data_IF_658010033611
#
_entry.id   IF_658010033611
#
_cell.length_a   1.000
_cell.length_b   1.000
_cell.length_c   1.000
_cell.angle_alpha   90.00
_cell.angle_beta   90.00
_cell.angle_gamma   90.00
#
_symmetry.space_group_name_H-M   'P 1'
#
loop_
_entity.id
_entity.type
_entity.pdbx_description
1 polymer ?
#
# COMPACT_ATOMS: atom_id res chain seq x y z
N UNK A 1 -8.58 -7.62 -14.61
CA UNK A 1 -7.19 -7.29 -15.89
C UNK A 1 -7.61 -5.93 -17.15
N UNK A 2 -6.48 -4.74 -17.10
CA UNK A 2 -6.74 -3.94 -17.13
C UNK A 2 -6.26 -4.26 -19.04
N UNK A 3 -7.39 -3.49 -19.84
CA UNK A 3 -7.89 -4.05 -21.09
C UNK A 3 -6.33 -3.34 -21.90
N UNK A 4 -5.90 -4.27 -22.96
CA UNK A 4 -4.31 -3.80 -23.59
C UNK A 4 -4.72 -3.34 -24.71
N UNK A 5 -5.39 -2.01 -24.81
CA UNK A 5 -5.64 -1.43 -25.72
C UNK A 5 -5.24 -0.24 -26.05
N UNK A 6 -4.96 0.83 -27.09
CA UNK A 6 -4.52 2.34 -26.50
C UNK A 6 -5.74 2.94 -26.47
N UNK A 7 -7.12 3.13 -26.79
CA UNK A 7 -7.94 3.66 -26.02
C UNK A 7 -8.06 3.41 -24.62
N UNK A 8 -7.84 2.34 -24.37
CA UNK A 8 -8.22 2.41 -23.06
C UNK A 8 -7.01 2.57 -22.23
N UNK A 9 -6.04 2.29 -22.30
CA UNK A 9 -4.76 3.26 -21.96
C UNK A 9 -4.81 5.01 -21.76
N UNK A 10 -5.04 5.21 -23.12
CA UNK A 10 -5.74 7.06 -22.71
C UNK A 10 -6.62 6.76 -21.93
N UNK A 11 -8.01 6.23 -22.04
CA UNK A 11 -8.69 6.62 -20.75
C UNK A 11 -8.16 6.11 -19.54
N UNK A 12 -7.78 5.43 -19.23
CA UNK A 12 -7.03 5.63 -18.13
C UNK A 12 -6.15 6.66 -17.25
N UNK A 13 -5.86 7.13 -18.39
CA UNK A 13 -4.28 8.08 -18.08
C UNK A 13 -5.21 9.41 -17.64
N UNK A 14 -6.21 9.88 -18.58
CA UNK A 14 -6.99 10.68 -18.36
C UNK A 14 -8.12 10.91 -17.04
N UNK A 15 -8.40 9.58 -16.76
CA UNK A 15 -9.06 9.18 -15.15
C UNK A 15 -8.23 9.60 -14.40
N UNK A 16 -6.79 8.71 -14.65
CA UNK A 16 -5.97 8.87 -13.11
C UNK A 16 -5.41 10.70 -12.82
N UNK A 17 -5.01 11.32 -14.36
CA UNK A 17 -4.83 12.56 -14.28
C UNK A 17 -5.80 13.77 -13.55
N UNK A 18 -7.06 13.42 -13.59
CA UNK A 18 -7.76 14.38 -12.94
C UNK A 18 -8.37 14.15 -11.29
N UNK A 19 -8.36 12.81 -11.42
CA UNK A 19 -8.41 12.04 -9.95
C UNK A 19 -7.11 12.58 -8.99
N UNK A 20 -5.93 12.65 -9.32
CA UNK A 20 -4.48 13.29 -9.04
C UNK A 20 -4.53 14.61 -8.73
N UNK A 21 -5.24 15.44 -10.24
CA UNK A 21 -4.87 16.62 -9.76
C UNK A 21 -6.45 17.20 -9.91
N UNK A 22 -7.41 16.99 -8.85
CA UNK A 22 -8.60 17.76 -8.49
C UNK A 22 -8.89 19.51 -8.89
N UNK A 23 -7.75 19.93 -8.21
CA UNK A 23 -7.42 21.13 -8.56
C UNK A 23 -7.42 21.90 -9.84
N UNK A 24 -6.84 20.92 -10.80
CA UNK A 24 -7.58 21.15 -12.12
C UNK A 24 -8.64 21.06 -12.71
N UNK A 25 -9.30 20.43 -12.30
CA UNK A 25 -11.02 20.11 -12.50
C UNK A 25 -11.88 21.01 -11.77
N UNK A 26 -11.27 21.76 -10.45
CA UNK A 26 -12.31 22.69 -10.02
C UNK A 26 -12.29 23.75 -10.69
N UNK A 27 -10.60 24.42 -10.94
CA UNK A 27 -10.48 25.52 -11.63
C UNK A 27 -11.12 25.65 -12.48
N UNK A 28 -10.44 24.81 -13.97
CA UNK A 28 -11.20 25.16 -15.74
C UNK A 28 -12.71 24.62 -14.91
N UNK A 29 -13.66 24.02 -14.28
CA UNK A 29 -15.26 24.00 -13.40
C UNK A 29 -15.45 25.62 -13.34
N UNK A 30 -14.71 26.14 -12.51
CA UNK A 30 -15.14 27.61 -11.94
C UNK A 30 -14.54 28.65 -13.09
N UNK A 31 -13.54 28.39 -14.02
CA UNK A 31 -13.34 29.44 -15.01
C UNK A 31 -14.81 29.54 -15.81
N UNK A 32 -15.47 28.26 -16.17
CA UNK A 32 -16.72 27.67 -17.03
C UNK A 32 -17.76 28.61 -16.82
N UNK A 33 -18.06 28.18 -15.33
CA UNK A 33 -19.38 28.66 -14.71
C UNK A 33 -19.44 30.50 -14.69
N UNK A 34 -18.08 30.86 -14.29
CA UNK A 34 -17.51 32.56 -14.37
C UNK A 34 -17.69 33.30 -15.66
N UNK A 35 -17.47 32.15 -16.93
CA UNK A 35 -17.46 32.71 -18.45
C UNK A 35 -18.74 32.52 -19.03
N UNK A 36 -19.26 31.60 -18.25
CA UNK A 36 -20.78 31.48 -18.93
C UNK A 36 -21.67 32.34 -19.28
N UNK A 37 -22.20 33.11 -18.28
CA UNK A 37 -22.95 34.07 -18.12
C UNK A 37 -22.41 35.41 -19.07
N UNK A 38 -20.81 35.40 -19.47
CA UNK A 38 -20.48 36.51 -20.55
C UNK A 38 -20.87 36.00 -22.20
N UNK A 39 -20.48 34.72 -22.43
CA UNK A 39 -20.97 34.15 -23.51
C UNK A 39 -22.16 33.73 -23.80
N UNK A 40 -23.21 33.68 -22.88
CA UNK A 40 -24.85 33.51 -23.25
C UNK A 40 -25.56 34.50 -22.78
N UNK A 41 -26.70 33.57 -22.05
CA UNK A 41 -27.66 34.96 -21.57
C UNK A 41 -27.24 34.53 -20.03
N UNK A 42 -27.62 35.53 -19.23
CA UNK A 42 -27.59 35.33 -17.54
C UNK A 42 -28.30 34.40 -16.87
N UNK A 43 -28.02 33.41 -16.67
CA UNK A 43 -28.42 31.89 -16.00
C UNK A 43 -28.39 32.01 -14.70
N UNK A 44 -29.37 32.09 -13.72
CA UNK A 44 -28.96 31.71 -12.45
C UNK A 44 -28.48 30.19 -12.10
N UNK A 45 -28.32 29.35 -13.28
CA UNK A 45 -27.59 27.77 -13.21
C UNK A 45 -26.48 28.41 -12.94
N UNK A 46 -25.73 29.45 -13.37
CA UNK A 46 -24.43 29.85 -13.54
C UNK A 46 -23.58 29.92 -12.18
N UNK A 47 -24.63 30.41 -11.36
CA UNK A 47 -24.03 30.93 -9.89
C UNK A 47 -24.07 30.01 -9.28
N UNK A 48 -25.50 29.20 -8.90
CA UNK A 48 -25.19 27.93 -8.37
C UNK A 48 -24.37 26.89 -8.68
N UNK A 49 -23.98 26.34 -10.20
CA UNK A 49 -22.86 25.97 -10.28
C UNK A 49 -21.79 26.30 -9.87
N UNK A 50 -21.40 27.69 -9.92
CA UNK A 50 -20.15 28.13 -9.23
C UNK A 50 -19.64 27.77 -7.78
N UNK A 51 -21.37 28.34 -6.70
CA UNK A 51 -20.89 27.94 -5.50
C UNK A 51 -21.29 26.17 -5.30
N UNK A 52 -21.79 25.51 -5.86
CA UNK A 52 -20.98 24.29 -5.73
C UNK A 52 -19.59 24.09 -6.06
N UNK A 53 -19.25 24.48 -7.03
CA UNK A 53 -17.68 24.16 -6.99
C UNK A 53 -16.89 24.20 -6.03
N UNK A 54 -16.94 25.58 -5.32
CA UNK A 54 -16.39 26.54 -4.31
C UNK A 54 -16.39 25.68 -3.16
N UNK A 55 -17.80 25.18 -2.74
CA UNK A 55 -18.15 23.95 -2.18
C UNK A 55 -17.34 22.87 -1.79
N UNK A 56 -17.15 22.27 -3.28
CA UNK A 56 -16.24 20.91 -3.14
C UNK A 56 -14.87 21.44 -3.01
N UNK A 57 -14.24 22.68 -3.77
CA UNK A 57 -13.24 22.88 -3.67
C UNK A 57 -13.44 22.76 -1.92
N UNK A 58 -13.72 23.63 -1.03
CA UNK A 58 -13.62 23.57 0.44
C UNK A 58 -13.35 22.41 1.35
N UNK A 59 -14.04 21.33 0.67
CA UNK A 59 -14.60 19.64 0.96
C UNK A 59 -12.81 19.36 0.72
N UNK A 60 -12.32 18.98 -0.57
CA UNK A 60 -11.29 18.70 -0.69
C UNK A 60 -10.16 19.65 -0.24
N UNK A 61 -10.04 20.86 0.39
CA UNK A 61 -9.22 21.92 0.86
C UNK A 61 -9.27 21.42 2.32
N UNK A 62 -10.46 20.85 3.18
CA UNK A 62 -10.64 20.63 4.60
C UNK A 62 -9.70 19.43 5.00
N UNK A 63 -10.44 18.40 4.00
CA UNK A 63 -9.68 17.37 3.99
C UNK A 63 -7.88 17.07 3.40
N UNK A 64 -7.73 17.75 2.38
CA UNK A 64 -6.33 18.20 2.33
C UNK A 64 -5.74 18.42 3.46
N UNK A 65 -6.06 19.21 4.25
CA UNK A 65 -5.50 20.01 5.59
C UNK A 65 -6.07 18.77 7.01
N UNK A 66 -7.04 18.48 7.21
CA UNK A 66 -7.29 17.72 8.68
C UNK A 66 -7.16 16.47 8.15
N UNK A 67 -6.90 16.09 7.06
CA UNK A 67 -6.67 14.12 6.54
C UNK A 67 -5.41 13.68 6.13
N UNK A 68 -5.30 14.32 4.40
CA UNK A 68 -3.41 13.78 4.18
C UNK A 68 -3.14 14.36 4.37
N UNK A 69 -2.45 15.61 5.39
CA UNK A 69 -1.56 16.59 5.72
C UNK A 69 -1.11 15.84 7.13
N UNK A 70 -1.72 15.44 8.10
CA UNK A 70 -1.41 14.91 9.24
C UNK A 70 -1.16 13.48 9.19
N UNK A 71 -1.67 12.52 8.06
CA UNK A 71 -1.44 11.78 7.48
C UNK A 71 -0.38 11.15 6.84
N UNK A 72 0.34 12.17 6.02
CA UNK A 72 1.48 12.33 5.17
C UNK A 72 2.98 12.76 6.09
N UNK A 73 2.27 13.68 7.00
CA UNK A 73 3.62 13.63 8.30
C UNK A 73 3.69 12.63 9.20
N UNK A 74 2.80 11.77 9.62
CA UNK A 74 2.76 10.71 10.30
C UNK A 74 4.10 9.75 9.33
N UNK A 75 3.36 9.48 7.98
CA UNK A 75 3.82 8.39 6.97
C UNK A 75 5.70 8.51 6.48
N UNK A 76 6.44 9.94 7.08
CA UNK A 76 7.24 10.22 7.28
C UNK A 76 8.11 10.20 8.57
N UNK A 77 7.45 9.72 9.48
CA UNK A 77 7.71 9.00 10.70
C UNK A 77 9.08 7.85 10.66
N UNK A 78 9.72 7.92 11.60
CA UNK A 78 10.36 6.66 11.22
C UNK A 78 10.09 5.49 12.05
N UNK A 79 10.12 4.63 10.96
CA UNK A 79 9.83 3.16 11.73
C UNK A 79 9.59 2.75 13.07
N UNK A 80 8.38 2.56 14.01
CA UNK A 80 8.77 1.62 15.19
C UNK A 80 8.91 0.14 14.78
N UNK A 81 10.40 0.35 15.29
CA UNK A 81 10.97 -1.68 15.05
C UNK A 81 10.34 -2.39 16.49
N UNK A 82 10.22 -3.49 16.30
CA UNK A 82 9.88 -3.80 17.64
C UNK A 82 11.35 -4.44 18.87
N UNK A 83 11.00 -4.88 19.47
CA UNK A 83 11.99 -5.44 20.21
C UNK A 83 13.07 -6.32 19.36
N UNK A 84 14.56 -6.38 19.34
CA UNK A 84 15.40 -6.84 18.82
C UNK A 84 15.46 -8.30 18.77
N UNK A 85 15.48 -8.90 18.07
CA UNK A 85 15.65 -10.35 17.65
C UNK A 85 16.91 -10.62 18.49
N UNK A 86 16.93 -11.77 19.57
CA UNK A 86 18.07 -12.74 19.82
C UNK A 86 19.09 -13.26 18.64
N UNK A 87 20.44 -12.85 19.00
CA UNK A 87 21.61 -13.23 17.33
C UNK A 87 20.94 -15.11 17.12
N UNK A 88 20.05 -15.93 18.16
CA UNK A 88 20.02 -17.15 17.67
C UNK A 88 18.70 -17.34 16.69
N UNK A 89 17.58 -16.38 17.86
CA UNK A 89 16.77 -16.01 17.13
C UNK A 89 16.47 -15.39 15.60
N UNK A 90 17.02 -14.69 15.60
CA UNK A 90 17.77 -13.94 14.13
C UNK A 90 18.19 -14.76 13.21
N UNK A 91 19.40 -15.80 13.89
CA UNK A 91 20.17 -16.77 12.75
C UNK A 91 18.82 -17.92 12.17
N UNK A 92 18.06 -18.30 13.37
CA UNK A 92 17.06 -19.16 13.17
C UNK A 92 15.92 -18.32 11.82
N UNK A 93 15.67 -17.27 12.17
CA UNK A 93 14.74 -16.59 11.26
C UNK A 93 15.28 -16.54 9.61
N UNK A 94 17.10 -16.00 9.48
CA UNK A 94 17.53 -16.02 8.49
C UNK A 94 17.29 -17.49 7.60
N UNK A 95 18.11 -18.23 8.10
CA UNK A 95 18.16 -19.85 7.70
C UNK A 95 16.64 -20.34 7.24
N UNK A 96 15.60 -20.14 7.73
CA UNK A 96 14.06 -20.39 7.82
C UNK A 96 13.50 -19.54 6.46
N UNK A 97 13.75 -18.52 6.50
CA UNK A 97 13.91 -17.10 5.23
C UNK A 97 14.57 -17.94 3.53
N UNK A 98 15.95 -18.04 4.18
CA UNK A 98 16.92 -18.58 2.81
C UNK A 98 16.24 -20.18 2.09
N UNK A 99 16.15 -20.69 3.29
CA UNK A 99 15.86 -22.44 2.90
C UNK A 99 14.21 -22.31 1.76
N UNK A 100 13.26 -21.09 1.64
CA UNK A 100 12.36 -21.13 0.77
C UNK A 100 12.64 -20.15 -0.13
N UNK A 101 13.70 -20.26 -0.23
CA UNK A 101 14.49 -19.07 -1.94
C UNK A 101 14.61 -20.68 -3.14
N UNK A 102 13.66 -20.67 -3.46
CA UNK A 102 14.23 -21.58 -5.08
C UNK A 102 15.92 -21.25 -5.63
N UNK A 103 15.34 -20.06 -6.26
CA UNK A 103 16.26 -19.26 -6.89
C UNK A 103 16.75 -17.65 -6.00
N UNK A 104 18.25 -17.93 -5.37
CA UNK A 104 19.11 -17.21 -5.16
C UNK A 104 18.89 -15.85 -5.38
N UNK A 105 19.71 -15.57 -6.59
CA UNK A 105 20.01 -15.10 -7.71
C UNK A 105 18.80 -13.86 -7.82
N UNK A 106 17.51 -14.68 -8.52
CA UNK A 106 16.60 -13.59 -8.84
C UNK A 106 15.86 -13.47 -7.43
N UNK A 107 15.67 -13.90 -6.01
CA UNK A 107 15.53 -13.13 -5.22
C UNK A 107 16.29 -12.18 -4.72
N UNK A 108 17.73 -12.12 -4.68
CA UNK A 108 18.72 -11.37 -4.73
C UNK A 108 18.42 -10.00 -5.32
N UNK A 109 18.24 -10.39 -6.83
CA UNK A 109 17.40 -8.98 -7.63
C UNK A 109 16.62 -8.34 -6.69
N UNK A 110 15.40 -9.12 -7.12
CA UNK A 110 14.04 -8.89 -6.98
C UNK A 110 14.40 -7.44 -5.47
N UNK A 111 14.77 -7.92 -4.76
CA UNK A 111 15.33 -6.82 -3.72
C UNK A 111 15.81 -5.83 -4.00
N UNK A 112 16.76 -5.75 -5.04
CA UNK A 112 17.86 -4.97 -5.46
C UNK A 112 17.33 -4.18 -6.68
N UNK A 113 15.83 -4.02 -6.57
CA UNK A 113 15.14 -3.28 -7.84
C UNK A 113 15.73 -3.85 -9.55
N UNK A 114 15.67 -4.87 -9.55
CA UNK A 114 16.00 -5.60 -10.70
C UNK A 114 17.78 -5.63 -10.97
N UNK A 115 18.46 -4.89 -10.33
CA UNK A 115 20.01 -4.53 -10.85
C UNK A 115 20.28 -6.15 -11.54
N UNK A 116 21.69 -5.96 -12.29
CA UNK A 116 22.53 -7.05 -12.25
C UNK A 116 23.43 -7.57 -10.87
N UNK A 117 23.58 -9.04 -11.27
CA UNK A 117 23.86 -9.37 -9.88
C UNK A 117 25.17 -9.11 -9.49
N UNK A 118 26.30 -8.88 -11.04
CA UNK A 118 27.45 -7.64 -11.03
C UNK A 118 27.86 -7.17 -9.88
N UNK A 119 26.37 -5.74 -10.20
CA UNK A 119 26.42 -4.57 -9.49
C UNK A 119 26.22 -4.61 -7.88
N UNK A 120 25.72 -5.99 -7.44
CA UNK A 120 25.07 -6.02 -6.40
C UNK A 120 26.41 -6.78 -5.39
N UNK A 121 27.37 -5.61 -4.53
CA UNK A 121 28.81 -5.78 -4.05
C UNK A 121 28.40 -5.91 -2.45
N UNK A 122 29.56 -6.51 -1.85
CA UNK A 122 29.49 -6.60 -0.81
C UNK A 122 28.69 -6.06 0.63
N UNK A 123 29.37 -5.06 0.28
CA UNK A 123 28.50 -3.64 0.88
C UNK A 123 27.52 -3.17 0.84
N UNK A 124 26.51 -3.27 -0.28
CA UNK A 124 25.41 -3.71 -0.55
C UNK A 124 24.21 -4.47 0.30
N UNK A 125 25.00 -4.92 -0.11
CA UNK A 125 24.53 -6.92 1.04
C UNK A 125 24.32 -6.52 2.21
N UNK A 126 25.75 -5.96 2.72
CA UNK A 126 25.65 -5.53 4.21
C UNK A 126 24.48 -5.00 4.98
N UNK A 127 24.30 -3.27 3.85
CA UNK A 127 23.62 -3.14 4.33
C UNK A 127 21.87 -3.43 4.23
N UNK A 128 21.61 -4.38 3.33
CA UNK A 128 20.43 -5.15 2.85
C UNK A 128 19.99 -6.07 4.15
N UNK A 129 20.81 -6.40 4.44
CA UNK A 129 21.03 -7.66 5.45
C UNK A 129 20.68 -6.72 7.24
N UNK A 130 21.63 -5.81 7.24
CA UNK A 130 21.05 -4.75 8.04
C UNK A 130 19.71 -4.49 8.81
N UNK A 131 19.01 -3.68 7.71
CA UNK A 131 17.88 -3.81 7.13
C UNK A 131 16.85 -4.84 7.82
N UNK A 132 17.34 -6.08 6.75
CA UNK A 132 16.33 -7.09 6.48
C UNK A 132 15.86 -7.79 8.11
N UNK A 133 17.16 -7.82 9.12
CA UNK A 133 17.08 -8.90 9.71
C UNK A 133 17.77 -8.23 11.10
N UNK A 134 17.76 -6.76 11.12
CA UNK A 134 18.57 -6.16 12.49
C UNK A 134 17.95 -5.08 12.25
N UNK A 135 17.25 -4.83 12.19
CA UNK A 135 16.03 -3.31 11.96
C UNK A 135 16.81 -1.63 12.15
N UNK A 136 18.44 -2.23 11.83
CA UNK A 136 19.57 -1.37 11.65
C UNK A 136 19.80 -0.34 10.65
N UNK A 137 19.98 0.81 10.49
CA UNK A 137 20.80 1.89 9.10
C UNK A 137 22.22 1.85 9.60
N UNK A 138 22.40 1.47 8.43
CA UNK A 138 24.06 1.61 8.07
C UNK A 138 24.78 3.09 8.45
N UNK A 139 23.51 3.98 8.29
CA UNK A 139 24.12 5.37 9.06
C UNK A 139 23.71 5.74 9.78
N UNK A 140 22.58 4.91 10.91
CA UNK A 140 22.27 5.29 12.05
C UNK A 140 23.38 5.20 13.70
N UNK A 141 24.32 4.08 13.39
CA UNK A 141 25.43 4.25 14.23
C UNK A 141 26.27 3.60 14.11
N UNK A 142 27.53 3.35 14.60
CA UNK A 142 28.71 2.35 14.20
C UNK A 142 27.75 0.91 14.89
N UNK A 143 27.74 -0.14 14.14
CA UNK A 143 27.54 -1.20 14.38
C UNK A 143 28.28 -1.90 14.96
N UNK A 144 27.84 -2.82 16.36
CA UNK A 144 29.06 -3.13 16.87
C UNK A 144 29.76 -4.64 16.42
N UNK A 145 30.66 -4.86 17.19
CA UNK A 145 31.58 -5.70 16.66
C UNK A 145 30.82 -7.11 16.41
N UNK A 146 29.98 -7.29 17.12
CA UNK A 146 29.03 -8.95 17.20
C UNK A 146 28.00 -8.93 16.29
N UNK A 147 27.58 -7.95 15.63
CA UNK A 147 26.78 -7.85 14.54
C UNK A 147 27.38 -7.76 13.31
N UNK A 148 28.36 -6.89 13.07
CA UNK A 148 29.59 -7.11 11.75
C UNK A 148 29.83 -8.74 11.43
N UNK A 149 30.27 -9.24 12.91
CA UNK A 149 30.44 -10.59 12.80
C UNK A 149 29.44 -11.73 12.43
N UNK A 150 28.22 -10.86 13.30
CA UNK A 150 26.98 -11.82 12.46
C UNK A 150 26.68 -11.31 10.98
N UNK A 151 26.91 -10.63 10.66
CA UNK A 151 26.04 -9.34 9.04
C UNK A 151 26.94 -10.51 8.26
N UNK A 152 28.47 -10.11 8.82
CA UNK A 152 29.39 -11.47 7.83
C UNK A 152 29.36 -12.96 7.43
N UNK A 153 28.57 -13.78 8.65
CA UNK A 153 28.16 -14.66 8.76
C UNK A 153 27.19 -14.92 7.69
N UNK A 154 26.15 -14.08 7.63
CA UNK A 154 24.67 -14.36 6.63
C UNK A 154 24.87 -13.45 5.40
N UNK A 155 26.12 -13.01 5.17
CA UNK A 155 26.83 -12.83 3.37
C UNK A 155 27.31 -14.08 3.21
N UNK A 156 28.14 -14.32 4.11
CA UNK A 156 29.15 -15.99 3.02
C UNK A 156 28.05 -16.83 2.87
N UNK A 157 26.98 -16.65 3.69
CA UNK A 157 26.10 -18.23 3.59
C UNK A 157 25.42 -18.08 2.31
N UNK A 158 24.92 -16.53 1.96
CA UNK A 158 24.33 -15.92 0.61
C UNK A 158 24.85 -16.22 -0.54
N UNK A 159 26.39 -15.89 -0.40
CA UNK A 159 27.56 -16.25 -1.07
C UNK A 159 27.26 -18.04 -1.65
N UNK A 160 27.39 -18.84 -0.26
CA UNK A 160 27.47 -20.50 -0.78
C UNK A 160 26.24 -20.64 -1.24
N UNK A 161 25.01 -20.14 -1.43
CA UNK A 161 24.08 -20.50 -1.98
C UNK A 161 24.33 -19.67 -3.47
N UNK A 162 24.43 -18.63 -3.30
CA UNK A 162 25.06 -18.35 -4.68
C UNK A 162 25.54 -19.12 -5.59
N UNK A 163 26.84 -20.04 -5.29
CA UNK A 163 27.59 -20.54 -6.00
C UNK A 163 28.57 -19.82 -6.36
N UNK A 164 28.94 -18.13 -5.54
CA UNK A 164 29.44 -17.46 -5.75
C UNK A 164 30.01 -16.05 -4.70
N UNK A 165 31.25 -15.63 -4.79
CA UNK A 165 31.26 -14.50 -3.66
C UNK A 165 31.01 -12.98 -4.15
N UNK A 166 30.76 -12.15 -3.53
CA UNK A 166 30.53 -10.89 -3.88
C UNK A 166 31.56 -9.97 -4.30
N UNK A 167 31.69 -9.30 -5.38
CA UNK A 167 32.92 -8.09 -5.04
C UNK A 167 33.01 -7.36 -4.02
N UNK A 168 34.49 -7.04 -3.76
CA UNK A 168 34.46 -6.20 -2.93
C UNK A 168 33.81 -4.48 -2.86
N UNK A 169 33.34 -3.98 -1.40
CA UNK A 169 33.42 -2.64 -1.88
C UNK A 169 31.87 -2.76 -2.13
N UNK A 170 31.32 -1.09 -2.35
CA UNK A 170 29.83 -1.01 -2.93
C UNK A 170 30.01 -0.50 -4.07
N UNK A 171 28.95 -1.49 -4.60
CA UNK A 171 28.45 -1.32 -5.72
C UNK A 171 27.19 -0.47 -6.22
N UNK A 172 27.38 0.44 -7.61
CA UNK A 172 26.11 0.85 -7.97
C UNK A 172 24.53 0.43 -7.64
N UNK A 173 24.24 -0.69 -7.26
CA UNK A 173 23.00 -1.26 -6.78
C UNK A 173 22.64 -0.73 -6.19
N UNK A 174 21.09 -0.65 -5.81
CA UNK A 174 20.62 0.17 -4.34
C UNK A 174 19.49 -0.96 -3.66
N UNK A 175 19.17 -1.43 -2.81
CA UNK A 175 18.23 -2.59 -1.76
C UNK A 175 17.33 -1.84 -1.90
N UNK A 176 16.57 -2.06 -1.41
CA UNK A 176 15.13 -1.93 -0.45
C UNK A 176 14.98 -2.07 0.82
N UNK A 177 14.82 -0.96 0.96
CA UNK A 177 15.02 -0.72 3.19
C UNK A 177 13.55 -0.30 3.19
N UNK A 178 12.56 -1.11 3.19
CA UNK A 178 10.86 -1.03 3.55
C UNK A 178 10.38 0.16 4.38
N UNK A 179 11.49 -0.25 5.50
CA UNK A 179 11.46 0.76 7.07
C UNK A 179 12.01 2.12 6.87
N UNK A 180 12.81 2.34 6.35
CA UNK A 180 13.77 3.65 5.94
C UNK A 180 13.59 4.45 4.96
N UNK A 181 13.44 3.95 3.82
CA UNK A 181 13.43 4.51 2.38
C UNK A 181 12.32 5.19 2.69
N UNK A 182 12.35 6.72 2.05
CA UNK A 182 11.30 7.80 1.80
C UNK A 182 10.13 6.99 0.90
N UNK A 183 9.06 7.52 1.68
CA UNK A 183 8.15 6.93 0.86
C UNK A 183 7.06 8.11 0.16
N UNK A 184 7.35 7.73 -1.08
CA UNK A 184 7.20 8.64 -2.25
C UNK A 184 5.60 8.56 -2.40
N UNK A 185 4.62 9.70 -1.24
CA UNK A 185 3.63 9.89 -1.56
C UNK A 185 2.62 10.78 -2.64
N UNK A 186 1.93 10.07 -3.58
CA UNK A 186 1.24 10.56 -4.48
C UNK A 186 -0.51 11.06 -3.61
N UNK A 187 -0.49 12.60 -3.59
CA UNK A 187 -2.08 12.77 -3.19
C UNK A 187 -3.52 12.36 -4.09
N UNK A 188 -3.95 11.38 -2.77
CA UNK A 188 -5.43 10.82 -3.10
C UNK A 188 -6.07 11.57 -2.68
N UNK A 189 -7.13 12.13 -3.32
CA UNK A 189 -8.10 13.35 -3.24
C UNK A 189 -9.51 12.64 -2.37
N UNK A 190 -9.75 13.44 -2.06
CA UNK A 190 -11.31 13.55 -1.51
C UNK A 190 -12.16 12.38 -2.05
N UNK A 191 -13.09 12.97 -3.25
CA UNK A 191 -13.33 11.61 -4.61
C UNK A 191 -12.68 10.69 -4.68
N UNK A 192 -11.16 10.36 -4.52
CA UNK A 192 -10.76 9.23 -4.82
C UNK A 192 -11.05 8.14 -3.58
N UNK A 193 -11.60 8.31 -1.91
CA UNK A 193 -11.76 7.76 -1.55
C UNK A 193 -13.57 7.39 -1.31
N UNK A 194 -14.20 8.31 -1.57
CA UNK A 194 -15.44 8.60 -2.12
C UNK A 194 -15.69 7.23 -3.01
N UNK A 195 -14.92 7.32 -3.93
CA UNK A 195 -15.14 6.22 -5.15
C UNK A 195 -14.82 4.83 -4.35
N UNK A 196 -13.94 5.18 -3.51
CA UNK A 196 -13.76 3.64 -3.33
C UNK A 196 -14.82 3.12 -1.84
N UNK A 197 -15.39 3.90 -1.13
CA UNK A 197 -16.42 3.76 -0.51
C UNK A 197 -17.59 3.25 -1.18
N UNK A 198 -17.60 3.64 -2.58
CA UNK A 198 -18.90 3.05 -3.28
C UNK A 198 -18.68 1.93 -3.81
N UNK A 199 -17.46 1.60 -3.86
CA UNK A 199 -17.37 0.23 -4.64
C UNK A 199 -17.17 -0.97 -3.67
N UNK A 200 -16.85 -0.35 -2.31
CA UNK A 200 -16.71 -1.15 -0.99
C UNK A 200 -18.10 -1.42 -0.51
N UNK A 201 -19.20 -0.57 -0.49
CA UNK A 201 -20.73 -0.79 -0.23
C UNK A 201 -20.93 -1.73 -1.29
N UNK A 202 -20.72 -1.16 -2.87
CA UNK A 202 -21.41 -1.83 -3.43
C UNK A 202 -20.55 -4.19 -3.59
N UNK A 203 -19.92 -3.99 -3.09
CA UNK A 203 -19.13 -5.29 -2.55
C UNK A 203 -19.97 -5.47 -1.57
N UNK A 204 -20.13 -4.73 -0.68
CA UNK A 204 -20.58 -5.30 0.66
C UNK A 204 -21.85 -5.81 0.32
N UNK A 205 -23.00 -5.05 -0.44
CA UNK A 205 -24.05 -5.51 -1.01
C UNK A 205 -23.94 -6.38 -1.72
N UNK A 206 -23.49 -6.96 -2.53
CA UNK A 206 -23.42 -8.61 -3.40
C UNK A 206 -22.90 -9.28 -2.86
N UNK A 207 -21.75 -9.22 -1.84
CA UNK A 207 -21.99 -10.61 -0.75
C UNK A 207 -22.92 -11.03 -0.15
N UNK A 208 -23.48 -9.93 0.66
CA UNK A 208 -24.62 -10.48 1.18
C UNK A 208 -25.67 -10.76 0.36
N UNK A 209 -25.92 -10.86 -1.17
CA UNK A 209 -27.21 -11.20 -1.56
C UNK A 209 -26.82 -12.99 -2.14
N UNK A 210 -25.08 -13.08 -2.18
CA UNK A 210 -24.57 -14.05 -2.70
C UNK A 210 -24.84 -14.94 -1.42
N UNK A 211 -25.08 -14.56 0.06
CA UNK A 211 -25.31 -15.43 0.98
C UNK A 211 -24.05 -15.58 2.37
N UNK A 212 -22.83 -14.72 2.12
CA UNK A 212 -22.17 -14.26 3.22
C UNK A 212 -22.38 -13.35 4.14
N UNK A 213 -22.38 -14.18 5.20
CA UNK A 213 -21.85 -13.30 6.55
C UNK A 213 -20.90 -12.49 6.62
N UNK A 214 -21.24 -11.17 6.91
CA UNK A 214 -20.10 -10.25 7.57
C UNK A 214 -19.55 -10.09 8.49
N UNK A 215 -18.85 -10.36 8.76
CA UNK A 215 -18.09 -10.56 10.84
C UNK A 215 -16.91 -8.82 10.53
N UNK A 216 -17.19 -7.96 11.47
CA UNK A 216 -16.62 -6.97 11.85
C UNK A 216 -15.61 -6.66 12.52
N UNK A 217 -14.85 -6.20 12.43
CA UNK A 217 -13.78 -5.87 13.45
C UNK A 217 -14.32 -5.36 14.76
N UNK A 218 -13.95 -5.33 16.19
CA UNK A 218 -13.74 -4.58 17.54
C UNK A 218 -14.84 -3.08 16.78
N UNK A 219 -15.67 -2.25 17.33
CA UNK A 219 -15.79 -1.19 17.56
C UNK A 219 -15.00 -0.06 17.46
N UNK A 220 -13.99 -0.04 18.42
CA UNK A 220 -12.83 0.84 18.44
C UNK A 220 -12.01 0.49 16.93
N UNK A 221 -11.34 -0.86 16.78
CA UNK A 221 -11.06 -0.66 15.55
C UNK A 221 -11.75 -0.58 14.40
N UNK A 222 -12.82 -0.44 14.06
CA UNK A 222 -13.65 0.66 13.40
C UNK A 222 -13.59 1.78 12.92
N UNK A 223 -13.08 2.48 14.18
CA UNK A 223 -13.21 3.66 14.03
C UNK A 223 -11.66 4.04 13.87
N UNK A 224 -10.67 3.45 14.01
CA UNK A 224 -9.05 3.65 13.13
C UNK A 224 -8.89 3.18 12.07
N UNK A 225 -9.85 2.49 11.26
CA UNK A 225 -9.61 2.34 10.05
C UNK A 225 -10.21 3.68 8.92
N UNK A 226 -9.14 4.55 8.17
CA UNK A 226 -9.66 5.52 7.37
C UNK A 226 -9.59 4.50 5.65
N UNK A 227 -10.56 5.18 4.95
CA UNK A 227 -11.43 5.74 5.22
C UNK A 227 -12.79 5.35 5.88
N UNK A 228 -13.31 5.46 6.82
CA UNK A 228 -14.35 5.08 7.94
C UNK A 228 -15.17 3.91 6.82
N UNK A 229 -15.39 2.50 7.34
CA UNK A 229 -16.03 1.80 6.57
C UNK A 229 -17.42 1.73 6.89
N UNK A 230 -18.58 2.24 6.42
CA UNK A 230 -19.72 2.73 7.35
C UNK A 230 -20.91 1.21 7.76
N UNK A 231 -20.35 0.13 6.39
CA UNK A 231 -20.84 -1.17 6.93
C UNK A 231 -20.62 -1.94 7.91
N UNK A 232 -19.39 -1.55 8.51
CA UNK A 232 -18.60 -1.95 9.92
C UNK A 232 -19.44 -1.88 11.01
N UNK A 233 -19.53 -0.34 11.13
CA UNK A 233 -20.54 0.58 12.34
C UNK A 233 -21.88 -0.17 12.23
N UNK A 234 -22.62 -0.73 10.91
CA UNK A 234 -23.45 -1.48 11.16
C UNK A 234 -23.56 -2.79 10.98
N UNK A 235 -23.05 -3.49 11.24
CA UNK A 235 -21.99 -4.72 11.57
C UNK A 235 -23.03 -5.44 12.48
N UNK A 236 -24.08 -6.64 12.40
CA UNK A 236 -24.38 -7.51 13.35
C UNK A 236 -23.77 -8.15 13.95
N UNK A 237 -22.76 -8.69 13.17
CA UNK A 237 -21.76 -9.87 13.73
C UNK A 237 -20.20 -9.30 13.58
N UNK A 238 -19.97 -9.81 14.84
CA UNK A 238 -18.44 -9.12 15.28
C UNK A 238 -17.72 -10.04 15.50
N UNK A 239 -15.78 -10.04 14.80
CA UNK A 239 -14.95 -11.09 14.80
C UNK A 239 -14.34 -10.84 16.32
N UNK A 240 -14.05 -11.99 16.60
CA UNK A 240 -13.38 -12.23 17.81
C UNK A 240 -12.00 -12.25 17.62
N UNK A 241 -10.99 -12.21 16.86
CA UNK A 241 -9.69 -12.08 16.26
C UNK A 241 -9.08 -11.20 15.67
N UNK A 242 -10.11 -9.62 15.77
CA UNK A 242 -9.85 -8.35 15.20
C UNK A 242 -9.79 -8.49 14.17
N UNK A 243 -9.61 -9.47 13.12
CA UNK A 243 -9.79 -9.22 11.57
C UNK A 243 -11.17 -9.26 11.41
N UNK A 244 -11.66 -8.37 10.03
CA UNK A 244 -13.16 -8.19 9.50
C UNK A 244 -12.58 -9.48 8.15
N UNK A 245 -14.05 -10.40 8.11
CA UNK A 245 -13.99 -11.52 7.32
C UNK A 245 -15.36 -11.30 6.80
N UNK A 246 -15.40 -12.12 5.52
CA UNK A 246 -16.99 -12.97 5.02
C UNK A 246 -17.18 -14.24 5.39
N UNK A 247 -18.07 -14.96 5.50
CA UNK A 247 -17.98 -16.46 5.82
C UNK A 247 -19.45 -16.58 5.04
N UNK A 248 -19.08 -17.66 4.44
CA UNK A 248 -20.56 -18.50 4.16
C UNK A 248 -20.10 -20.40 4.29
N UNK A 249 -21.36 -20.19 5.06
CA UNK A 249 -21.43 -21.86 5.75
C UNK A 249 -21.26 -22.71 4.55
N UNK A 250 -20.68 -24.23 5.35
CA UNK A 250 -20.12 -24.85 4.04
C UNK A 250 -21.01 -25.94 3.98
N UNK A 251 -21.68 -26.52 2.84
CA UNK A 251 -22.70 -26.88 2.24
C UNK A 251 -22.70 -28.45 2.13
N UNK A 252 -21.08 -28.78 2.35
CA UNK A 252 -20.61 -30.14 1.77
C UNK A 252 -19.86 -30.84 2.84
N UNK A 253 -19.97 -31.75 3.73
CA UNK A 253 -18.75 -32.02 4.51
C UNK A 253 -18.07 -32.62 4.13
N UNK A 254 -17.69 -33.26 3.13
CA UNK A 254 -17.10 -33.82 2.34
C UNK A 254 -15.23 -32.98 1.29
N UNK A 255 -16.09 -31.66 1.65
CA UNK A 255 -15.23 -30.50 1.09
C UNK A 255 -14.37 -30.04 1.87
N UNK A 256 -12.52 -29.46 1.34
CA UNK A 256 -12.23 -29.04 2.13
C UNK A 256 -12.47 -27.41 2.25
N UNK A 257 -12.79 -26.60 3.51
CA UNK A 257 -13.02 -24.65 3.38
C UNK A 257 -11.81 -24.10 2.61
N UNK A 258 -12.53 -22.93 1.75
CA UNK A 258 -11.50 -22.41 0.95
C UNK A 258 -11.65 -21.27 1.81
N UNK A 259 -10.31 -20.60 1.99
CA UNK A 259 -9.99 -19.00 2.85
C UNK A 259 -9.32 -18.38 1.78
N UNK A 260 -9.92 -17.25 1.67
CA UNK A 260 -8.99 -16.16 0.26
C UNK A 260 -8.71 -14.66 1.15
N UNK A 261 -7.56 -14.28 0.81
CA UNK A 261 -6.75 -13.65 1.55
C UNK A 261 -6.63 -12.53 0.14
N UNK A 262 -7.46 -11.28 0.17
CA UNK A 262 -7.07 -10.73 -0.53
C UNK A 262 -5.86 -9.40 -0.35
N UNK A 263 -5.23 -8.53 -1.37
CA UNK A 263 -3.97 -8.18 -0.96
C UNK A 263 -4.80 -6.66 -1.03
N UNK A 264 -4.20 -5.31 -0.83
CA UNK A 264 -4.09 -4.17 -1.08
C UNK A 264 -5.45 -3.58 -1.95
N UNK A 265 -6.37 -2.97 -1.70
CA UNK A 265 -7.50 -2.59 -2.50
C UNK A 265 -8.60 -3.37 -2.46
N UNK A 266 -9.38 -3.58 -3.97
CA UNK A 266 -10.88 -3.77 -4.06
C UNK A 266 -10.95 -5.35 -4.12
N UNK A 267 -9.87 -5.90 -3.97
CA UNK A 267 -9.89 -7.62 -4.23
C UNK A 267 -10.80 -8.43 -4.08
N UNK A 268 -12.05 -7.68 -3.24
CA UNK A 268 -13.12 -8.83 -3.09
C UNK A 268 -14.23 -8.86 -3.78
N UNK A 269 -14.43 -7.18 -4.68
CA UNK A 269 -14.73 -6.68 -5.68
C UNK A 269 -15.38 -8.00 -6.76
N UNK A 270 -13.99 -8.74 -7.04
CA UNK A 270 -13.90 -9.55 -8.14
C UNK A 270 -14.78 -10.85 -8.02
N UNK A 271 -15.08 -11.47 -6.66
CA UNK A 271 -15.59 -12.88 -6.05
C UNK A 271 -17.02 -12.57 -6.10
N UNK A 272 -17.37 -11.53 -6.36
CA UNK A 272 -19.02 -11.20 -6.23
C UNK A 272 -19.84 -12.02 -7.64
N UNK A 273 -19.00 -11.69 -8.74
CA UNK A 273 -19.36 -12.01 -9.94
C UNK A 273 -18.95 -13.62 -10.16
#
# INVERSE_FOLDING_TARGET
MLGHTLHELIFIRICIFFLQYPIITYASALAVCLLGPKLGSPDPRWTAAALWVVGFMFVELAYALFVWTPYKIRLGEAAKHPAPLSPAARRALFERCMATVPNPELYLRGWFLGSEIKDIRRDNVHEFLLWAFFDEGAEDNPTSSEVEEEVGRYISRTEQLLGRAFEDGRGPAQSLRLTFDDIETKYRSFWWYVMMAVVDAGTHVLLVFNGFEYYAQSREDTLAVFPPRIQQLAAQRRSSTGLSYWHRPHQQSDRLPIIFFHGIGIGLWVLGL
#
